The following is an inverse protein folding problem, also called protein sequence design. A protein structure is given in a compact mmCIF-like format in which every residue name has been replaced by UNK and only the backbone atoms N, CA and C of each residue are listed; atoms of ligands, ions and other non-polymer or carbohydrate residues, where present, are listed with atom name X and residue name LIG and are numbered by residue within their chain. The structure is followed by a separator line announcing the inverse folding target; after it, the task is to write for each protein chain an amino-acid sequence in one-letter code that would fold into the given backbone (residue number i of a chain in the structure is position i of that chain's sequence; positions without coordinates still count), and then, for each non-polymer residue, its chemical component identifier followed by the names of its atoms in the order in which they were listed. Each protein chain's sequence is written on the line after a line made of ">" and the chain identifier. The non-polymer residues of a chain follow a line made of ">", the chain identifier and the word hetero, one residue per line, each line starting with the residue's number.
data_IF_243854113847
#
_entry.id   IF_243854113847
#
_cell.length_a   1.000
_cell.length_b   1.000
_cell.length_c   1.000
_cell.angle_alpha   90.00
_cell.angle_beta   90.00
_cell.angle_gamma   90.00
#
_symmetry.space_group_name_H-M   'P 1'
#
loop_
_entity.id
_entity.type
_entity.pdbx_description
1 polymer ?
#
# COMPACT_ATOMS: atom_id res chain seq x y z
N UNK A 1 19.09 -5.06 10.44
CA UNK A 1 18.70 -3.68 9.89
C UNK A 1 16.47 -3.48 9.73
N UNK A 2 15.88 -2.48 10.11
CA UNK A 2 14.22 -3.03 9.76
C UNK A 2 14.30 -2.55 8.75
N UNK A 3 13.36 -3.31 7.89
CA UNK A 3 12.84 -3.26 6.46
C UNK A 3 11.88 -4.33 6.19
N UNK A 4 11.23 -4.24 5.17
CA UNK A 4 10.39 -5.65 4.65
C UNK A 4 11.11 -6.70 3.34
N UNK A 5 11.24 -7.78 2.94
CA UNK A 5 11.45 -8.32 1.82
C UNK A 5 10.53 -9.52 1.47
N UNK A 6 10.00 -9.72 0.31
CA UNK A 6 9.47 -10.61 -0.02
C UNK A 6 10.02 -11.91 -1.05
N UNK A 7 10.09 -13.07 -0.89
CA UNK A 7 10.46 -13.71 -1.55
C UNK A 7 9.34 -14.94 -1.78
N UNK A 8 9.03 -15.68 -3.03
CA UNK A 8 8.27 -16.65 -3.60
C UNK A 8 8.98 -17.73 -3.95
N UNK A 9 8.30 -19.02 -3.69
CA UNK A 9 8.29 -20.23 -4.23
C UNK A 9 7.72 -20.25 -5.30
N UNK A 10 7.84 -21.08 -6.79
CA UNK A 10 6.44 -21.57 -7.31
C UNK A 10 7.53 -23.35 -8.18
N UNK A 11 6.06 -23.46 -8.47
CA UNK A 11 6.26 -24.77 -8.80
C UNK A 11 7.37 -24.69 -10.37
N UNK A 12 7.57 -23.96 -10.95
CA UNK A 12 8.04 -23.98 -12.58
C UNK A 12 9.61 -23.15 -12.43
N UNK A 13 9.81 -22.05 -10.91
CA UNK A 13 10.89 -21.23 -10.58
C UNK A 13 11.13 -21.35 -9.25
N UNK A 14 12.31 -21.59 -9.02
CA UNK A 14 12.14 -22.46 -7.62
C UNK A 14 12.03 -20.54 -7.11
N UNK A 15 13.25 -20.56 -5.41
CA UNK A 15 12.55 -19.05 -4.55
C UNK A 15 13.13 -18.10 -5.63
N UNK A 16 13.12 -16.87 -5.68
CA UNK A 16 12.58 -15.69 -6.15
C UNK A 16 12.33 -14.59 -5.12
N UNK A 17 13.23 -13.74 -5.49
CA UNK A 17 12.59 -12.57 -4.62
C UNK A 17 11.59 -11.13 -5.21
N UNK A 18 10.94 -11.25 -4.51
CA UNK A 18 9.61 -9.94 -5.22
C UNK A 18 10.21 -8.82 -4.87
N UNK A 19 10.51 -8.35 -3.39
CA UNK A 19 11.15 -6.70 -3.62
C UNK A 19 11.92 -7.08 -2.14
N UNK A 20 13.04 -6.08 -2.00
CA UNK A 20 13.50 -5.81 -0.58
C UNK A 20 13.85 -4.75 -0.76
N UNK A 21 13.09 -4.10 0.57
CA UNK A 21 12.61 -2.62 1.19
C UNK A 21 13.30 -2.42 2.55
N UNK A 22 14.57 -1.51 2.09
CA UNK A 22 15.17 -1.38 3.54
C UNK A 22 14.77 -0.17 4.30
N UNK A 23 14.87 0.28 5.80
CA UNK A 23 14.38 0.77 6.62
C UNK A 23 13.03 0.44 6.90
N UNK A 24 12.87 1.51 8.03
CA UNK A 24 11.63 1.22 8.92
C UNK A 24 10.04 1.60 8.23
N UNK A 25 10.39 1.92 7.09
CA UNK A 25 9.00 2.44 6.04
C UNK A 25 8.71 1.29 4.89
N UNK A 26 10.40 -0.23 5.50
CA UNK A 26 10.00 -0.98 4.32
C UNK A 26 8.58 -1.51 4.06
N UNK A 27 8.02 -1.62 4.90
CA UNK A 27 6.54 -2.60 4.94
C UNK A 27 5.37 -1.64 4.36
N UNK A 28 5.32 -0.21 4.39
CA UNK A 28 4.57 0.45 3.85
C UNK A 28 4.79 0.53 2.03
N UNK A 29 6.13 0.57 1.76
CA UNK A 29 6.60 0.18 0.04
C UNK A 29 6.03 -0.99 -0.10
N UNK A 30 6.41 -1.96 0.67
CA UNK A 30 5.73 -3.13 -0.16
C UNK A 30 4.53 -3.34 -0.05
N UNK A 31 3.61 -3.11 1.34
CA UNK A 31 1.90 -2.72 0.68
C UNK A 31 1.46 -1.62 -0.25
N UNK A 32 2.00 -0.76 -0.21
CA UNK A 32 2.01 0.09 -1.84
C UNK A 32 2.30 -0.91 -3.23
N UNK A 33 2.66 -1.99 -3.41
CA UNK A 33 3.07 -2.73 -4.24
C UNK A 33 1.40 -3.75 -4.92
N UNK A 34 0.62 -3.79 -3.07
CA UNK A 34 -0.33 -4.59 -2.97
C UNK A 34 -1.63 -4.30 -3.94
N UNK A 35 -2.46 -5.07 -4.43
CA UNK A 35 -3.86 -4.47 -4.92
C UNK A 35 -4.52 -5.09 -3.62
N UNK A 36 -5.21 -3.73 -3.20
CA UNK A 36 -6.07 -3.92 -2.17
C UNK A 36 -7.75 -4.16 -2.09
N UNK A 37 -8.16 -4.82 -1.60
CA UNK A 37 -9.26 -5.19 -1.59
C UNK A 37 -10.44 -5.33 -0.10
N UNK A 38 -11.19 -4.34 0.45
CA UNK A 38 -12.17 -4.63 1.59
C UNK A 38 -12.50 -5.99 1.50
N UNK A 39 -12.80 -6.46 2.33
CA UNK A 39 -13.72 -7.85 2.64
C UNK A 39 -14.85 -8.06 3.24
N UNK A 40 -15.09 -6.56 3.62
CA UNK A 40 -16.83 -6.93 4.63
C UNK A 40 -16.98 -5.68 4.57
N UNK A 41 -17.95 -5.08 5.05
CA UNK A 41 -18.61 -3.38 5.34
C UNK A 41 -18.04 -3.14 6.45
N UNK A 42 -17.26 -4.02 7.62
CA UNK A 42 -15.96 -3.42 8.19
C UNK A 42 -15.02 -3.12 8.21
N UNK A 43 -14.55 -1.64 8.10
CA UNK A 43 -13.38 -1.20 7.34
C UNK A 43 -11.78 -1.86 8.15
N UNK A 44 -11.59 -2.84 8.49
CA UNK A 44 -11.32 -3.79 9.36
C UNK A 44 -10.20 -5.29 8.87
N UNK A 45 -11.04 -5.51 7.55
CA UNK A 45 -10.36 -6.63 6.81
C UNK A 45 -10.27 -6.36 5.14
N UNK A 46 -9.50 -7.04 4.85
CA UNK A 46 -8.38 -6.46 3.05
C UNK A 46 -7.43 -7.96 3.03
N UNK A 47 -8.15 -8.27 1.47
CA UNK A 47 -7.55 -8.74 0.57
C UNK A 47 -6.15 -8.19 0.60
N UNK A 48 -5.28 -8.53 0.30
CA UNK A 48 -3.77 -7.91 -0.25
C UNK A 48 -3.28 -9.01 -1.42
N UNK A 49 -3.15 -8.55 -2.98
CA UNK A 49 -2.70 -9.30 -3.80
C UNK A 49 -1.37 -8.79 -4.12
N UNK A 50 -0.68 -9.12 -4.37
CA UNK A 50 0.90 -8.73 -5.19
C UNK A 50 1.22 -9.67 -6.63
N UNK A 51 0.97 -9.09 -7.61
CA UNK A 51 1.43 -9.83 -8.85
C UNK A 51 2.73 -10.81 -9.01
N UNK A 52 3.23 -11.86 -8.47
CA UNK A 52 4.93 -11.77 -8.61
C UNK A 52 5.23 -11.91 -10.21
N UNK A 53 6.16 -11.88 -10.73
CA UNK A 53 6.84 -11.62 -11.98
C UNK A 53 6.27 -13.03 -13.09
N UNK A 54 6.40 -14.02 -12.42
CA UNK A 54 5.71 -15.15 -13.24
C UNK A 54 4.12 -15.60 -13.06
N UNK A 55 3.07 -14.58 -12.81
CA UNK A 55 1.97 -14.11 -13.10
C UNK A 55 1.22 -14.59 -11.92
N UNK A 56 1.85 -15.32 -10.65
CA UNK A 56 1.13 -15.20 -9.73
C UNK A 56 0.65 -14.65 -8.77
N UNK A 57 -0.44 -14.63 -8.66
CA UNK A 57 -1.28 -13.48 -7.57
C UNK A 57 -0.58 -14.24 -6.18
N UNK A 58 0.21 -13.88 -5.34
CA UNK A 58 0.44 -13.62 -4.05
C UNK A 58 -0.07 -12.79 -3.01
N UNK A 59 -1.07 -14.35 -2.21
CA UNK A 59 -2.35 -13.36 -1.77
C UNK A 59 -2.43 -13.39 0.11
N UNK A 60 -2.84 -12.65 0.71
CA UNK A 60 -2.91 -12.44 2.15
C UNK A 60 -4.20 -12.03 2.56
N UNK A 61 -4.27 -11.68 3.58
CA UNK A 61 -5.33 -12.07 4.74
C UNK A 61 -5.32 -10.85 5.53
N UNK A 62 -5.55 -9.29 5.56
CA UNK A 62 -4.71 -8.37 6.75
C UNK A 62 -6.17 -8.27 7.57
N UNK A 63 -5.75 -8.32 8.70
CA UNK A 63 -6.56 -7.83 9.95
C UNK A 63 -5.83 -6.26 10.80
N UNK A 64 -6.82 -5.43 10.66
CA UNK A 64 -6.43 -4.04 11.71
C UNK A 64 -7.03 -4.04 12.85
N UNK A 65 -6.56 -3.31 13.55
CA UNK A 65 -7.24 -3.48 14.98
C UNK A 65 -8.09 -2.17 15.09
N UNK A 66 -7.82 -0.68 14.26
CA UNK A 66 -9.06 0.10 13.93
C UNK A 66 -8.27 0.63 12.94
N UNK A 67 -9.29 1.32 11.88
CA UNK A 67 -9.83 1.73 10.31
C UNK A 67 -8.76 1.05 9.43
N UNK A 68 -7.93 1.83 8.79
CA UNK A 68 -6.99 0.91 7.33
C UNK A 68 -5.79 0.93 8.23
N UNK A 69 -5.76 0.39 9.50
CA UNK A 69 -3.88 0.38 10.22
C UNK A 69 -2.97 0.48 9.56
N UNK A 70 -2.00 -0.29 9.29
CA UNK A 70 -1.05 0.26 8.30
C UNK A 70 -0.93 0.92 7.11
N UNK A 71 -1.97 0.80 6.13
CA UNK A 71 -2.56 1.11 4.99
C UNK A 71 -2.74 2.73 5.00
N UNK A 72 -3.36 2.81 5.67
CA UNK A 72 -3.40 4.52 6.07
C UNK A 72 -2.83 5.53 5.24
N UNK A 73 -1.62 5.24 6.18
CA UNK A 73 -0.23 6.18 5.78
C UNK A 73 0.00 5.92 4.17
N UNK A 74 -0.38 4.98 3.08
CA UNK A 74 -0.63 5.13 1.47
C UNK A 74 -1.32 6.45 1.12
N UNK A 75 -2.24 6.89 2.23
CA UNK A 75 -3.11 8.26 1.64
C UNK A 75 -2.28 9.33 2.12
N UNK A 76 -0.65 9.42 2.46
CA UNK A 76 0.02 10.45 2.62
C UNK A 76 1.49 10.08 1.50
N UNK A 77 0.86 9.60 -0.04
CA UNK A 77 1.19 9.44 -1.06
C UNK A 77 0.74 10.86 -1.70
N UNK A 78 2.03 11.31 -2.21
CA UNK A 78 1.86 12.87 -3.05
C UNK A 78 1.02 13.69 -2.38
N UNK A 79 0.81 13.60 -0.74
CA UNK A 79 0.47 14.56 0.11
C UNK A 79 0.93 15.87 0.06
N UNK A 80 0.34 16.73 -0.06
CA UNK A 80 0.72 18.25 -0.08
C UNK A 80 -0.21 18.97 0.30
N UNK A 81 0.64 19.73 1.60
CA UNK A 81 -0.69 20.39 2.52
C UNK A 81 -1.21 22.12 1.68
N UNK A 82 -1.79 21.94 1.80
CA UNK A 82 -2.99 23.37 1.17
C UNK A 82 -1.88 24.80 1.92
N UNK A 83 -1.48 25.49 0.98
CA UNK A 83 -0.61 26.83 1.59
C UNK A 83 -1.70 27.89 2.44
N UNK A 84 -2.89 27.88 1.93
CA UNK A 84 -4.04 29.09 2.95
C UNK A 84 -5.27 27.88 3.36
N UNK A 85 -5.43 28.54 4.14
CA UNK A 85 -6.90 28.03 4.86
C UNK A 85 -7.91 28.38 4.31
N UNK A 86 -7.84 29.80 4.09
CA UNK A 86 -9.16 30.65 3.08
C UNK A 86 -8.62 30.94 1.77
N UNK A 87 -9.88 30.83 0.63
CA UNK A 87 -9.62 30.87 -0.41
C UNK A 87 -10.34 32.95 -0.18
N UNK A 88 -9.32 33.85 -0.50
CA UNK A 88 -9.87 35.08 -0.95
C UNK A 88 -10.86 35.33 -2.05
N UNK A 89 -11.76 36.40 -2.29
CA UNK A 89 -13.01 36.03 -2.99
C UNK A 89 -12.29 36.51 -4.19
N UNK A 90 -11.28 36.35 -5.09
CA UNK A 90 -10.50 36.38 -6.46
C UNK A 90 -9.91 34.80 -7.01
N UNK A 91 -10.27 33.69 -5.83
CA UNK A 91 -10.07 32.39 -6.19
C UNK A 91 -10.97 31.69 -7.53
N UNK A 92 -12.02 32.13 -8.16
CA UNK A 92 -12.77 32.17 -8.90
C UNK A 92 -11.56 32.17 -10.36
N UNK A 93 -10.51 31.22 -10.48
CA UNK A 93 -10.21 31.08 -12.03
C UNK A 93 -10.96 31.06 -12.88
N UNK A 94 -10.77 32.12 -13.70
CA UNK A 94 -11.18 31.96 -15.15
C UNK A 94 -10.26 30.85 -15.87
N UNK A 95 -11.18 29.63 -15.92
CA UNK A 95 -11.50 28.89 -17.67
C UNK A 95 -12.06 27.82 -17.14
#
# INVERSE_FOLDING_TARGET
>A
HPGASLSWISVRTGERLFGDYPGTWGLIRLLEQARVTPLNDGESRYRLVLDAPDGLGLTWHLRTELDAGPLALLKLRNFTLPGQIFLGENGAKTL
#
